data_IF_570351006769
#
_entry.id   IF_570351006769
#
_cell.length_a   1.000
_cell.length_b   1.000
_cell.length_c   1.000
_cell.angle_alpha   90.00
_cell.angle_beta   90.00
_cell.angle_gamma   90.00
#
_symmetry.space_group_name_H-M   'P 1'
#
loop_
_entity.id
_entity.type
_entity.pdbx_description
1 polymer ?
#
# COMPACT_ATOMS: atom_id res chain seq x y z
N UNK A 1 10.07 7.32 -4.01
CA UNK A 1 9.90 8.03 -3.68
C UNK A 1 8.76 9.25 -3.86
N UNK A 2 9.59 10.11 -5.09
CA UNK A 2 8.69 11.08 -5.82
C UNK A 2 7.86 10.40 -6.90
N UNK A 3 7.72 9.48 -7.69
CA UNK A 3 6.63 8.95 -8.03
C UNK A 3 5.63 8.24 -7.08
N UNK A 4 5.64 7.99 -6.13
CA UNK A 4 4.86 7.45 -5.23
C UNK A 4 4.17 9.01 -4.75
N UNK A 5 4.49 9.66 -4.34
CA UNK A 5 3.90 11.19 -3.61
C UNK A 5 3.17 11.22 -4.76
N UNK A 6 3.62 11.25 -6.36
CA UNK A 6 2.39 12.32 -7.16
C UNK A 6 1.60 11.17 -7.05
N UNK A 7 1.23 10.14 -7.26
CA UNK A 7 0.36 8.92 -7.34
C UNK A 7 -0.61 9.20 -5.94
N UNK A 8 -0.36 9.95 -4.75
CA UNK A 8 -1.11 9.81 -3.55
C UNK A 8 -1.63 11.22 -3.51
N UNK A 9 -0.98 12.30 -4.03
CA UNK A 9 -1.52 13.14 -4.71
C UNK A 9 -3.03 13.21 -5.45
N UNK A 10 -2.26 12.53 -6.63
CA UNK A 10 -3.43 12.26 -8.06
C UNK A 10 -4.66 11.56 -7.21
N UNK A 11 -4.51 10.36 -6.52
CA UNK A 11 -5.36 9.72 -5.78
C UNK A 11 -6.24 10.61 -4.79
N UNK A 12 -5.88 11.15 -3.90
CA UNK A 12 -6.10 12.58 -3.27
C UNK A 12 -7.73 13.57 -4.20
N UNK A 13 -6.83 13.92 -5.32
CA UNK A 13 -7.66 14.84 -6.46
C UNK A 13 -8.80 14.36 -6.62
N UNK A 14 -8.77 13.12 -6.98
CA UNK A 14 -9.89 12.30 -7.63
C UNK A 14 -10.62 11.72 -6.20
N UNK A 15 -10.30 11.72 -5.14
CA UNK A 15 -11.38 11.97 -3.83
C UNK A 15 -10.85 10.08 -2.64
N UNK A 16 -10.07 9.63 -3.59
CA UNK A 16 -9.75 8.62 -2.98
C UNK A 16 -9.33 8.85 -1.18
N UNK A 17 -9.46 7.93 -0.55
CA UNK A 17 -9.33 8.22 1.20
C UNK A 17 -8.23 7.40 1.27
N UNK A 18 -7.64 6.43 0.54
CA UNK A 18 -6.30 5.93 0.71
C UNK A 18 -5.83 4.80 -0.70
N UNK A 19 -4.60 4.75 -0.52
CA UNK A 19 -3.93 3.45 -1.85
C UNK A 19 -3.98 2.38 -0.73
N UNK A 20 -4.15 1.69 -1.77
CA UNK A 20 -4.08 0.17 -1.17
C UNK A 20 -3.30 -0.65 -1.90
N UNK A 21 -2.05 -1.37 -1.45
CA UNK A 21 -0.85 -1.70 -1.62
C UNK A 21 -0.61 -3.44 -1.61
N UNK A 22 -0.25 -4.13 -2.42
CA UNK A 22 -0.36 -5.56 -2.43
C UNK A 22 1.49 -5.28 -2.67
N UNK A 23 2.16 -6.30 -1.30
CA UNK A 23 3.93 -5.78 -1.27
C UNK A 23 4.55 -7.09 -0.77
N UNK A 24 5.44 -7.25 -1.48
CA UNK A 24 6.23 -8.53 -1.50
C UNK A 24 6.76 -8.43 -0.03
N UNK A 25 7.04 -9.86 0.87
CA UNK A 25 7.17 -9.32 2.56
C UNK A 25 9.16 -9.17 2.66
N UNK A 26 9.34 -8.81 1.71
CA UNK A 26 10.84 -8.76 1.79
C UNK A 26 11.25 -7.19 2.73
N UNK A 27 12.08 -7.15 3.57
CA UNK A 27 12.15 -6.16 4.56
C UNK A 27 12.52 -4.93 3.54
N UNK A 28 13.28 -4.33 2.73
CA UNK A 28 13.22 -3.42 2.14
C UNK A 28 12.41 -2.84 1.64
N UNK A 29 11.17 -3.55 1.25
CA UNK A 29 9.80 -2.84 0.55
C UNK A 29 9.06 -2.97 1.44
N UNK A 30 8.85 -3.49 2.68
CA UNK A 30 8.18 -2.86 3.82
C UNK A 30 8.56 -1.97 4.47
N UNK A 31 9.73 -1.34 4.64
CA UNK A 31 10.46 -0.29 5.41
C UNK A 31 9.86 0.46 4.47
N UNK A 32 10.17 0.54 3.18
CA UNK A 32 10.21 1.80 1.60
C UNK A 32 8.31 2.25 2.40
N UNK A 33 7.74 1.28 2.32
CA UNK A 33 6.33 1.38 2.34
C UNK A 33 5.59 2.33 3.72
N UNK A 34 6.22 2.00 4.99
CA UNK A 34 6.36 2.17 5.99
C UNK A 34 6.97 3.97 5.88
N UNK A 35 7.98 3.80 5.26
CA UNK A 35 8.29 5.26 5.30
C UNK A 35 7.69 6.73 4.55
N UNK A 36 6.67 5.72 3.68
CA UNK A 36 6.05 6.84 2.88
C UNK A 36 4.64 6.35 3.56
N UNK A 37 4.32 6.10 4.69
CA UNK A 37 2.73 6.77 5.47
C UNK A 37 2.30 5.22 5.26
N UNK A 38 2.58 4.10 4.72
CA UNK A 38 1.70 3.14 4.73
C UNK A 38 2.11 1.82 6.31
N UNK A 39 0.60 1.46 6.28
CA UNK A 39 0.95 0.58 7.52
C UNK A 39 0.02 -0.37 7.17
N UNK A 40 0.08 -2.19 7.61
CA UNK A 40 -0.67 -2.92 7.61
C UNK A 40 -1.82 -2.63 7.68
N UNK A 41 -3.17 -3.13 6.81
CA UNK A 41 -4.25 -3.14 6.56
C UNK A 41 -4.35 -4.22 7.60
N UNK A 42 -5.56 -3.78 8.30
CA UNK A 42 -6.80 -4.57 9.21
C UNK A 42 -7.84 -5.42 8.95
N UNK A 43 -7.90 -4.63 7.39
CA UNK A 43 -9.23 -5.35 6.65
C UNK A 43 -7.99 -6.09 5.13
N UNK A 44 -7.22 -6.96 5.20
CA UNK A 44 -6.97 -7.88 4.31
C UNK A 44 -8.26 -8.28 3.00
N UNK A 45 -8.02 -8.08 1.86
CA UNK A 45 -8.71 -8.66 0.70
C UNK A 45 -7.98 -9.85 0.48
N UNK A 46 -9.20 -10.88 0.92
CA UNK A 46 -9.31 -12.12 0.97
C UNK A 46 -8.86 -12.92 -0.64
N UNK A 47 -9.55 -12.36 -1.40
CA UNK A 47 -9.17 -12.68 -2.87
C UNK A 47 -7.43 -12.42 -3.27
N UNK A 48 -7.40 -11.62 -2.71
CA UNK A 48 -5.92 -11.15 -3.09
C UNK A 48 -4.85 -11.81 -2.59
N UNK A 49 -5.32 -11.85 -1.31
CA UNK A 49 -4.09 -12.78 0.09
C UNK A 49 -4.35 -14.22 -0.89
N UNK A 50 -5.34 -14.72 -1.32
CA UNK A 50 -5.25 -15.77 -1.55
C UNK A 50 -4.22 -16.26 -2.58
N UNK A 51 -4.33 -15.45 -3.68
CA UNK A 51 -3.86 -14.67 -5.15
C UNK A 51 -2.31 -15.21 -5.12
N UNK A 52 -2.30 -14.07 -4.01
CA UNK A 52 -0.31 -13.61 -3.42
C UNK A 52 -0.47 -13.87 -1.80
N UNK A 53 -0.01 -15.26 -1.95
CA UNK A 53 0.32 -15.70 -0.03
C UNK A 53 1.23 -15.36 0.27
N UNK A 54 2.31 -14.77 -0.37
CA UNK A 54 3.63 -14.35 0.41
C UNK A 54 3.80 -13.00 0.19
N UNK A 55 2.83 -11.66 -0.04
CA UNK A 55 2.68 -10.57 -0.32
C UNK A 55 1.73 -10.52 1.12
N UNK A 56 2.36 -8.88 1.55
CA UNK A 56 1.68 -8.24 2.87
C UNK A 56 0.69 -7.09 2.24
N UNK A 57 -0.55 -7.32 2.56
CA UNK A 57 -1.61 -6.02 2.07
C UNK A 57 -0.90 -4.86 2.81
N UNK A 58 -1.20 -3.44 2.62
CA UNK A 58 -0.55 -2.70 3.49
C UNK A 58 -1.89 -1.39 2.58
N UNK A 59 -2.04 -0.35 3.71
CA UNK A 59 -2.60 0.39 3.31
C UNK A 59 -1.93 1.97 3.87
N UNK A 60 -2.11 2.93 2.61
CA UNK A 60 -1.68 4.28 2.68
C UNK A 60 -2.54 5.38 2.38
N UNK A 61 -3.04 6.36 3.80
CA UNK A 61 -4.35 7.38 3.53
C UNK A 61 -3.14 8.61 2.50
N UNK A 62 -4.55 8.85 1.63
CA UNK A 62 -4.24 10.14 0.49
C UNK A 62 -3.23 11.41 1.02
#
# INVERSE_FOLDING_TARGET
RRLFEVGKDEARKNGAEALYISACSSEETIAFYRVMGSDLTVNPIKEIAEEEPFDLQMMCPV
#
